data_IF_863351077685
#
_entry.id   IF_863351077685
#
_cell.length_a   1.000
_cell.length_b   1.000
_cell.length_c   1.000
_cell.angle_alpha   90.00
_cell.angle_beta   90.00
_cell.angle_gamma   90.00
#
_symmetry.space_group_name_H-M   'P 1'
#
loop_
_entity.id
_entity.type
_entity.pdbx_description
1 polymer ?
#
# COMPACT_ATOMS: atom_id res chain seq x y z
N UNK A 1 -28.71 -19.43 -5.99
CA UNK A 1 -27.74 -19.70 -4.81
C UNK A 1 -26.88 -18.28 -4.78
N UNK A 2 -26.94 -17.81 -3.73
CA UNK A 2 -26.14 -16.58 -3.71
C UNK A 2 -24.40 -17.36 -3.27
N UNK A 3 -23.70 -16.89 -3.93
CA UNK A 3 -22.22 -17.38 -3.56
C UNK A 3 -21.86 -17.04 -2.79
N UNK A 4 -21.44 -17.69 -1.13
CA UNK A 4 -20.98 -16.45 0.02
C UNK A 4 -20.10 -16.23 0.55
N UNK A 5 -19.26 -16.22 -0.81
CA UNK A 5 -17.72 -15.54 -0.77
C UNK A 5 -17.42 -13.96 -0.75
N UNK A 6 -16.91 -13.49 -0.09
CA UNK A 6 -16.22 -12.22 -0.41
C UNK A 6 -15.30 -12.22 -1.43
N UNK A 7 -15.36 -10.34 -1.39
CA UNK A 7 -14.81 -9.87 -2.95
C UNK A 7 -13.21 -9.15 -1.80
N UNK A 8 -11.83 -9.60 -2.42
CA UNK A 8 -10.91 -9.37 -2.37
C UNK A 8 -10.27 -8.03 -3.37
N UNK A 9 -10.02 -7.12 -3.09
CA UNK A 9 -9.03 -6.08 -3.84
C UNK A 9 -8.08 -5.96 -3.61
N UNK A 10 -6.90 -6.49 -4.62
CA UNK A 10 -5.45 -5.84 -4.31
C UNK A 10 -4.95 -4.38 -5.13
N UNK A 11 -4.72 -3.63 -4.45
CA UNK A 11 -4.13 -2.46 -5.21
C UNK A 11 -2.58 -2.14 -4.11
N UNK A 12 -1.74 -0.98 -5.28
CA UNK A 12 -0.03 -1.61 -5.35
C UNK A 12 0.11 0.30 -5.59
N UNK A 13 0.72 0.92 -4.50
CA UNK A 13 1.89 2.29 -4.53
C UNK A 13 3.31 1.94 -5.60
N UNK A 14 3.30 2.66 -6.24
CA UNK A 14 5.00 2.44 -7.26
C UNK A 14 5.47 4.04 -6.74
N UNK A 15 6.84 4.36 -6.60
CA UNK A 15 7.05 5.87 -5.89
C UNK A 15 8.09 5.63 -7.73
N UNK A 16 8.84 6.85 -7.65
CA UNK A 16 9.91 6.90 -9.08
C UNK A 16 11.22 6.05 -8.94
N UNK A 17 11.46 6.04 -7.75
CA UNK A 17 12.28 4.60 -7.35
C UNK A 17 11.90 3.24 -7.21
N UNK A 18 11.02 3.11 -8.20
CA UNK A 18 10.30 1.48 -8.12
C UNK A 18 9.97 1.06 -6.83
N UNK A 19 9.99 1.41 -5.77
CA UNK A 19 9.74 0.96 -4.26
C UNK A 19 8.23 0.54 -4.39
N UNK A 20 7.70 -0.62 -4.27
CA UNK A 20 6.00 -1.32 -4.50
C UNK A 20 5.54 -1.63 -2.92
N UNK A 21 4.68 -1.09 -2.91
CA UNK A 21 3.65 -1.58 -1.32
C UNK A 21 2.47 -2.06 -2.05
N UNK A 22 1.74 -3.72 -1.47
CA UNK A 22 0.64 -3.46 -2.69
C UNK A 22 -0.33 -3.54 -0.70
N UNK A 23 -1.76 -3.29 -0.81
CA UNK A 23 -2.74 -3.88 0.40
C UNK A 23 -4.11 -4.55 -0.06
N UNK A 24 -4.19 -5.64 0.14
CA UNK A 24 -5.76 -5.99 -0.19
C UNK A 24 -6.80 -6.02 1.05
N UNK A 25 -7.75 -5.24 0.71
CA UNK A 25 -8.88 -5.20 1.02
C UNK A 25 -10.33 -6.30 0.94
N UNK A 26 -10.20 -6.41 1.78
CA UNK A 26 -11.88 -7.33 1.20
C UNK A 26 -13.43 -6.65 1.99
N UNK A 27 -13.97 -6.68 0.82
CA UNK A 27 -15.30 -6.17 1.09
C UNK A 27 -16.23 -7.58 0.97
N UNK A 28 -17.25 -7.39 1.91
CA UNK A 28 -18.44 -8.67 2.16
C UNK A 28 -18.97 -8.37 0.37
N UNK A 29 -19.47 -9.50 0.08
CA UNK A 29 -20.07 -9.89 -0.82
C UNK A 29 -19.93 -10.83 -2.26
N UNK A 30 -19.72 -11.38 -3.08
CA UNK A 30 -18.88 -11.67 -4.28
C UNK A 30 -19.10 -10.84 -5.37
N UNK A 31 -18.21 -10.60 -6.35
CA UNK A 31 -18.01 -9.72 -7.43
C UNK A 31 -18.67 -9.99 -8.80
N UNK A 32 -19.45 -9.96 -9.15
CA UNK A 32 -19.97 -10.25 -10.86
C UNK A 32 -19.17 -9.72 -11.59
N UNK A 33 -19.07 -10.57 -12.91
CA UNK A 33 -18.71 -10.17 -14.31
C UNK A 33 -18.63 -8.53 -14.28
N UNK A 34 -20.11 -7.72 -14.12
CA UNK A 34 -20.97 -6.61 -14.79
C UNK A 34 -20.77 -6.03 -13.35
N UNK A 35 -20.10 -5.93 -12.14
CA UNK A 35 -20.19 -5.14 -10.97
C UNK A 35 -18.11 -5.07 -11.33
N UNK A 36 -17.57 -5.92 -11.71
CA UNK A 36 -15.83 -6.19 -12.46
C UNK A 36 -16.07 -4.70 -13.40
N UNK A 37 -16.51 -5.16 -14.42
CA UNK A 37 -16.68 -4.02 -15.77
C UNK A 37 -17.25 -2.54 -15.21
N UNK A 38 -18.13 -2.50 -14.36
CA UNK A 38 -18.40 -1.62 -13.67
C UNK A 38 -17.64 -0.52 -12.95
N UNK A 39 -16.70 -1.60 -12.37
CA UNK A 39 -15.74 -0.94 -11.04
C UNK A 39 -14.31 -0.42 -12.28
N UNK A 40 -14.28 -0.85 -13.29
CA UNK A 40 -12.57 -0.81 -14.49
C UNK A 40 -13.42 0.31 -14.89
N UNK A 41 -14.76 0.63 -15.46
CA UNK A 41 -15.31 1.28 -16.10
C UNK A 41 -15.17 3.11 -14.96
N UNK A 42 -15.17 2.85 -13.92
CA UNK A 42 -15.08 4.21 -13.15
C UNK A 42 -13.80 4.58 -12.36
N UNK A 43 -12.95 3.72 -12.59
CA UNK A 43 -11.47 3.78 -11.80
C UNK A 43 -10.85 5.12 -13.05
N UNK A 44 -9.96 5.44 -12.78
CA UNK A 44 -8.78 6.67 -13.30
C UNK A 44 -8.65 6.10 -14.75
N UNK A 45 -9.05 7.09 -15.69
CA UNK A 45 -8.76 6.13 -17.22
C UNK A 45 -7.74 6.32 -17.17
N UNK A 46 -5.88 5.74 -17.51
CA UNK A 46 -4.66 5.62 -17.60
C UNK A 46 -4.20 7.04 -18.64
N UNK A 47 -3.27 7.62 -17.96
CA UNK A 47 -2.33 8.84 -18.98
C UNK A 47 -1.60 7.51 -19.78
N UNK A 48 -1.27 6.36 -19.51
CA UNK A 48 -0.59 5.73 -20.12
C UNK A 48 -0.94 4.25 -20.52
N UNK A 49 -1.41 3.66 -21.79
CA UNK A 49 -1.55 2.64 -21.87
C UNK A 49 -1.53 1.16 -21.23
N UNK A 50 -0.03 1.52 -20.69
CA UNK A 50 0.29 0.53 -19.73
C UNK A 50 -0.19 0.68 -18.27
N UNK A 51 -0.55 1.44 -18.19
CA UNK A 51 -1.16 1.73 -16.58
C UNK A 51 -2.45 1.16 -17.14
N UNK A 52 -3.04 0.10 -15.89
CA UNK A 52 -4.82 -0.15 -16.09
C UNK A 52 -5.37 -0.46 -14.78
N UNK A 53 -6.47 0.27 -14.55
CA UNK A 53 -6.96 0.55 -13.03
C UNK A 53 -6.73 1.26 -12.22
N UNK A 54 -6.60 2.69 -12.40
CA UNK A 54 -5.78 3.21 -11.32
C UNK A 54 -7.00 3.98 -10.33
N UNK A 55 -6.44 4.21 -8.73
CA UNK A 55 -7.50 4.93 -7.98
C UNK A 55 -6.63 6.06 -7.33
N UNK A 56 -7.19 6.81 -6.70
CA UNK A 56 -6.51 7.36 -5.36
C UNK A 56 -7.40 6.95 -4.49
N UNK A 57 -6.98 6.43 -3.38
CA UNK A 57 -7.04 5.59 -2.36
C UNK A 57 -7.88 6.48 -1.47
N UNK A 58 -7.37 7.50 -0.89
CA UNK A 58 -8.13 8.35 -0.68
C UNK A 58 -9.21 9.27 -0.72
N UNK A 59 -9.86 9.21 -1.81
CA UNK A 59 -11.04 9.99 -2.11
C UNK A 59 -12.26 8.95 -2.20
N UNK A 60 -11.87 7.82 -2.19
CA UNK A 60 -12.83 6.81 -2.05
C UNK A 60 -12.75 5.81 -0.65
N UNK A 61 -12.05 6.36 0.39
CA UNK A 61 -11.71 5.68 1.19
C UNK A 61 -11.21 4.67 1.96
N UNK A 62 -10.14 4.02 0.92
CA UNK A 62 -9.11 3.56 1.04
C UNK A 62 -8.00 4.12 1.48
N UNK A 63 -7.29 3.14 2.27
CA UNK A 63 -5.84 3.74 2.97
C UNK A 63 -4.80 4.13 1.81
N UNK A 64 -4.31 5.25 1.63
CA UNK A 64 -2.97 5.41 1.14
C UNK A 64 -1.67 4.73 1.52
N UNK A 65 -1.11 4.33 0.55
CA UNK A 65 0.24 3.49 1.06
C UNK A 65 1.52 4.28 1.07
N UNK A 66 1.52 5.60 0.96
CA UNK A 66 2.87 6.43 0.21
C UNK A 66 3.33 6.14 1.92
N UNK A 67 2.66 6.79 2.76
CA UNK A 67 3.70 6.42 4.26
C UNK A 67 3.35 5.11 4.76
N UNK A 68 4.01 4.24 4.08
CA UNK A 68 3.95 2.83 4.51
C UNK A 68 4.89 2.19 4.43
N UNK A 69 6.18 3.12 3.50
CA UNK A 69 7.35 2.26 3.02
C UNK A 69 7.85 1.38 4.63
N UNK A 70 8.63 -0.09 4.29
CA UNK A 70 9.44 -0.74 4.85
C UNK A 70 8.36 -1.43 6.00
N UNK A 71 6.94 -1.20 5.83
CA UNK A 71 6.16 -1.92 6.73
C UNK A 71 6.13 -2.79 7.00
N UNK A 72 6.24 -4.01 6.00
CA UNK A 72 6.14 -5.50 5.60
C UNK A 72 8.09 -5.54 5.65
N UNK A 73 8.84 -5.20 5.36
CA UNK A 73 10.20 -5.65 5.31
C UNK A 73 10.58 -5.64 6.98
N UNK A 74 9.75 -4.64 7.70
CA UNK A 74 9.99 -4.52 8.98
C UNK A 74 9.49 -5.51 9.90
N UNK A 75 7.49 -6.42 9.58
CA UNK A 75 6.98 -7.40 9.94
C UNK A 75 8.45 -8.70 9.51
N UNK A 76 8.62 -8.68 8.89
CA UNK A 76 10.09 -9.96 8.21
C UNK A 76 10.80 -9.74 9.25
N UNK A 77 11.78 -8.66 9.71
CA UNK A 77 12.71 -8.62 10.43
C UNK A 77 12.32 -8.85 11.94
N UNK A 78 11.25 -8.43 12.02
CA UNK A 78 10.76 -8.92 14.01
C UNK A 78 10.15 -10.24 13.91
N UNK A 79 9.39 -10.63 12.93
CA UNK A 79 9.54 -12.18 12.55
C UNK A 79 10.78 -12.77 12.81
N UNK A 80 11.83 -12.89 12.21
CA UNK A 80 13.46 -13.20 12.14
C UNK A 80 13.41 -13.12 13.77
N UNK A 81 13.89 -11.75 14.21
CA UNK A 81 14.41 -11.67 15.28
C UNK A 81 13.13 -12.40 16.75
N UNK A 82 12.56 -12.55 16.01
CA UNK A 82 11.40 -12.88 17.46
C UNK A 82 11.73 -14.14 18.01
N UNK A 83 11.64 -14.38 19.79
CA UNK A 83 12.22 -15.15 20.32
C UNK A 83 11.99 -16.57 19.85
N UNK A 84 12.35 -17.22 20.35
CA UNK A 84 12.43 -18.92 19.83
C UNK A 84 10.59 -19.75 20.24
N UNK A 85 9.81 -19.12 20.69
CA UNK A 85 8.70 -19.05 20.62
C UNK A 85 7.89 -19.02 19.48
N UNK A 86 7.91 -20.35 18.34
CA UNK A 86 7.55 -20.08 16.99
C UNK A 86 8.02 -21.21 16.35
N UNK A 87 7.24 -21.77 14.64
CA UNK A 87 7.37 -22.48 14.18
C UNK A 87 9.37 -22.13 13.69
N UNK A 88 9.75 -21.74 13.57
CA UNK A 88 11.43 -21.40 13.60
C UNK A 88 12.08 -21.35 15.03
N UNK A 89 12.93 -22.77 14.58
CA UNK A 89 13.50 -23.41 15.95
C UNK A 89 15.04 -23.17 15.78
N UNK A 90 15.56 -22.64 14.43
CA UNK A 90 16.69 -22.70 14.26
C UNK A 90 17.13 -21.22 15.00
N UNK A 91 18.29 -21.26 15.77
CA UNK A 91 19.09 -20.17 16.38
C UNK A 91 19.62 -19.29 14.97
N UNK A 92 19.50 -17.84 15.01
CA UNK A 92 20.18 -16.66 13.93
C UNK A 92 22.08 -17.08 14.73
N UNK A 93 22.87 -16.76 13.66
CA UNK A 93 23.91 -17.21 14.38
C UNK A 93 24.09 -15.36 14.71
N UNK A 94 24.73 -15.18 16.05
CA UNK A 94 25.15 -13.47 16.25
C UNK A 94 25.08 -12.86 15.58
N UNK A 95 25.98 -12.90 14.69
CA UNK A 95 26.66 -11.78 13.97
C UNK A 95 24.81 -11.27 12.83
N UNK A 96 24.40 -12.65 12.47
CA UNK A 96 23.16 -12.23 11.43
C UNK A 96 21.93 -11.27 12.50
N UNK A 97 21.86 -12.11 13.83
CA UNK A 97 20.97 -11.35 14.33
C UNK A 97 21.55 -9.29 14.71
N UNK A 98 22.84 -9.27 14.95
CA UNK A 98 22.96 -7.81 15.20
C UNK A 98 23.10 -7.37 13.82
N UNK A 99 23.24 -8.10 12.37
CA UNK A 99 22.95 -7.36 11.00
C UNK A 99 21.68 -6.77 11.35
N UNK A 100 20.48 -7.59 11.57
CA UNK A 100 18.93 -7.49 11.36
C UNK A 100 18.51 -6.13 12.30
N UNK A 101 19.25 -7.21 13.38
CA UNK A 101 18.70 -5.50 14.77
C UNK A 101 19.44 -4.29 14.21
N UNK A 102 20.69 -3.83 13.81
CA UNK A 102 20.59 -2.74 13.21
C UNK A 102 19.75 -2.08 11.66
N UNK A 103 19.70 -3.11 10.91
CA UNK A 103 18.64 -3.05 10.14
C UNK A 103 17.46 -2.61 9.98
N UNK A 104 16.49 -2.99 11.28
CA UNK A 104 15.84 -3.08 11.77
C UNK A 104 15.14 -1.29 12.03
N UNK A 105 16.23 -1.13 13.16
CA UNK A 105 17.00 0.27 13.74
C UNK A 105 16.62 1.19 12.88
N UNK A 106 17.22 1.01 11.76
CA UNK A 106 17.71 1.64 10.51
C UNK A 106 16.39 1.94 9.26
N UNK A 107 15.29 1.69 9.49
CA UNK A 107 14.17 0.71 8.51
C UNK A 107 12.96 1.79 9.92
N UNK A 108 13.13 1.64 10.88
CA UNK A 108 12.43 2.41 11.65
C UNK A 108 12.58 3.91 12.00
N UNK A 109 13.83 3.91 12.09
CA UNK A 109 14.47 5.53 11.88
C UNK A 109 14.08 6.31 10.40
N UNK A 110 13.61 5.49 9.48
CA UNK A 110 13.61 6.12 7.97
C UNK A 110 12.20 6.55 8.23
N UNK A 111 12.15 8.15 7.80
CA UNK A 111 11.19 9.17 7.53
C UNK A 111 10.50 8.39 6.09
N UNK A 112 9.47 8.57 6.13
CA UNK A 112 8.59 9.03 4.33
C UNK A 112 8.85 10.28 4.11
N UNK A 113 8.99 10.31 3.09
CA UNK A 113 9.50 11.48 2.40
C UNK A 113 7.96 11.57 0.50
N UNK A 114 8.16 12.98 0.41
CA UNK A 114 7.23 13.12 -0.18
C UNK A 114 8.05 14.05 -1.30
N UNK A 115 8.68 13.12 -2.38
CA UNK A 115 9.50 13.88 -3.78
C UNK A 115 8.68 14.40 -5.04
N UNK A 116 8.84 15.72 -4.91
CA UNK A 116 7.60 16.42 -5.90
C UNK A 116 7.85 15.72 -7.55
N UNK A 117 9.05 15.59 -7.65
CA UNK A 117 9.62 15.05 -9.48
C UNK A 117 9.47 13.33 -9.12
N UNK A 118 8.95 13.13 -8.18
CA UNK A 118 8.89 10.82 -7.94
C UNK A 118 7.63 11.14 -7.82
N UNK A 119 6.82 11.48 -6.87
CA UNK A 119 6.02 11.22 -5.80
C UNK A 119 4.44 11.58 -7.15
N UNK A 120 3.64 10.52 -6.86
CA UNK A 120 2.43 10.87 -6.92
C UNK A 120 1.31 9.77 -6.39
N UNK A 121 -0.12 10.57 -6.73
CA UNK A 121 -1.44 10.09 -5.57
C UNK A 121 -1.49 8.79 -6.18
N UNK A 122 -1.22 8.61 -7.64
CA UNK A 122 -1.83 6.87 -8.11
C UNK A 122 -1.36 5.76 -7.43
N UNK A 123 -2.45 5.23 -7.54
CA UNK A 123 -2.33 3.51 -6.70
C UNK A 123 -2.79 2.52 -7.83
N UNK A 124 -2.05 1.62 -8.29
CA UNK A 124 -2.38 0.39 -9.53
C UNK A 124 -3.65 -0.60 -8.82
N UNK A 125 -4.83 -0.80 -8.99
CA UNK A 125 -5.37 -1.92 -8.76
C UNK A 125 -4.88 -3.22 -9.34
N UNK A 126 -4.17 -3.94 -8.82
CA UNK A 126 -3.23 -5.43 -9.50
C UNK A 126 -3.91 -6.66 -9.44
N UNK A 127 -5.15 -6.91 -8.41
CA UNK A 127 -5.74 -7.90 -8.71
C UNK A 127 -7.53 -7.57 -8.12
N UNK A 128 -8.44 -8.54 -8.23
CA UNK A 128 -9.93 -8.77 -8.00
C UNK A 128 -10.29 -9.92 -7.95
N UNK A 129 -10.22 -10.69 -6.53
CA UNK A 129 -10.51 -12.73 -6.72
C UNK A 129 -12.15 -12.35 -5.99
N UNK A 130 -12.24 -13.57 -5.77
CA UNK A 130 -13.49 -13.92 -5.02
C UNK A 130 -12.41 -14.71 -3.81
N UNK A 131 -13.13 -14.72 -2.13
CA UNK A 131 -12.04 -15.22 -1.21
C UNK A 131 -13.18 -15.37 -0.41
N UNK A 132 -12.70 -16.72 0.71
CA UNK A 132 -13.69 -16.99 1.44
C UNK A 132 -13.23 -16.30 2.92
N UNK A 133 -11.95 -15.64 2.89
CA UNK A 133 -11.83 -14.50 4.37
C UNK A 133 -12.78 -13.90 4.88
N UNK A 134 -12.95 -13.03 5.68
CA UNK A 134 -13.95 -12.69 6.63
C UNK A 134 -13.48 -10.97 6.17
N UNK A 135 -14.78 -9.89 5.76
CA UNK A 135 -14.32 -8.54 5.03
C UNK A 135 -13.31 -7.96 6.41
N UNK A 136 -12.80 -7.04 5.67
CA UNK A 136 -11.67 -6.15 6.77
C UNK A 136 -12.01 -4.64 6.08
N UNK A 137 -13.36 -4.20 4.95
CA UNK A 137 -13.94 -3.15 5.14
C UNK A 137 -15.48 -3.33 5.21
N UNK A 138 -16.41 -2.49 6.53
CA UNK A 138 -17.50 -2.33 6.46
C UNK A 138 -18.23 -2.38 5.34
N UNK A 139 -18.12 -1.86 4.01
CA UNK A 139 -18.52 -2.07 2.98
C UNK A 139 -18.73 -3.17 1.84
N UNK A 140 -20.07 -3.41 1.85
CA UNK A 140 -19.93 -4.35 0.56
C UNK A 140 -19.72 -4.07 -0.86
N UNK A 141 -19.00 -5.07 -1.71
CA UNK A 141 -18.80 -4.82 -2.84
C UNK A 141 -19.46 -3.86 -3.24
N UNK A 142 -20.70 -4.26 -3.72
CA UNK A 142 -21.81 -3.59 -4.36
C UNK A 142 -21.55 -1.78 -4.16
N UNK A 143 -21.38 -1.46 -2.63
CA UNK A 143 -21.12 -0.07 -2.20
C UNK A 143 -20.35 0.70 -2.80
N UNK A 144 -19.29 -0.23 -2.55
CA UNK A 144 -17.84 0.32 -2.69
C UNK A 144 -17.88 0.75 -4.64
N UNK A 145 -18.57 0.01 -5.21
CA UNK A 145 -18.35 0.35 -6.66
C UNK A 145 -19.51 1.34 -6.47
N UNK A 146 -20.14 1.44 -6.07
CA UNK A 146 -20.93 2.95 -6.17
C UNK A 146 -20.48 4.20 -5.69
N UNK A 147 -19.45 3.88 -4.83
CA UNK A 147 -18.53 5.14 -4.24
C UNK A 147 -17.96 5.38 -5.76
N UNK A 148 -16.76 4.29 -5.94
CA UNK A 148 -15.63 4.47 -6.73
C UNK A 148 -16.68 5.35 -8.56
N UNK A 149 -18.13 4.79 -8.34
CA UNK A 149 -18.90 5.21 -9.38
C UNK A 149 -18.99 6.91 -9.18
N UNK A 150 -18.87 7.11 -8.52
CA UNK A 150 -19.38 8.72 -7.80
C UNK A 150 -18.42 9.34 -7.72
N UNK A 151 -17.68 9.07 -7.68
CA UNK A 151 -16.08 9.98 -7.45
C UNK A 151 -15.68 10.54 -8.59
N UNK A 152 -15.63 11.98 -8.28
CA UNK A 152 -15.22 12.90 -9.40
C UNK A 152 -13.56 13.12 -9.11
N UNK A 153 -12.52 12.43 -9.38
CA UNK A 153 -11.23 11.86 -9.67
C UNK A 153 -10.58 13.38 -9.12
N UNK A 154 -9.81 13.97 -8.40
CA UNK A 154 -9.15 15.19 -8.00
C UNK A 154 -7.46 14.40 -8.16
N UNK A 155 -6.69 14.64 -9.67
CA UNK A 155 -5.32 14.44 -9.12
C UNK A 155 -4.40 14.95 -8.81
N UNK A 156 -4.75 16.09 -8.19
CA UNK A 156 -4.14 17.20 -7.60
C UNK A 156 -4.43 16.80 -5.32
N UNK A 157 -5.23 15.80 -5.42
CA UNK A 157 -5.27 15.29 -4.05
C UNK A 157 -3.92 15.56 -3.02
N UNK A 158 -3.72 15.75 -1.99
CA UNK A 158 -2.96 15.35 -0.92
C UNK A 158 -3.46 14.57 -0.05
N UNK A 159 -2.84 13.90 0.45
CA UNK A 159 -3.05 12.76 1.63
C UNK A 159 -2.93 13.43 3.16
N UNK A 160 -3.32 13.57 3.87
CA UNK A 160 -3.27 14.02 5.13
C UNK A 160 -1.96 14.19 5.64
N UNK A 161 -1.18 13.29 5.20
CA UNK A 161 0.40 13.02 6.10
C UNK A 161 1.37 13.30 4.98
N UNK A 162 0.76 14.78 3.74
CA UNK A 162 1.45 14.94 2.54
C UNK A 162 2.36 16.16 3.24
N UNK A 163 2.00 16.78 4.56
CA UNK A 163 2.77 18.15 5.03
C UNK A 163 3.75 17.53 5.72
N UNK A 164 3.65 16.70 6.39
CA UNK A 164 4.67 16.02 7.15
C UNK A 164 5.78 14.95 6.17
N UNK A 165 5.35 14.69 5.23
CA UNK A 165 6.51 13.95 4.32
C UNK A 165 7.37 15.03 3.27
N UNK A 166 6.11 16.17 2.86
CA UNK A 166 7.18 17.22 2.72
C UNK A 166 8.43 17.64 3.75
N UNK A 167 7.92 17.84 4.62
CA UNK A 167 8.75 18.40 5.83
C UNK A 167 9.73 17.29 6.25
N UNK A 168 9.95 16.50 5.90
CA UNK A 168 10.76 15.36 5.72
C UNK A 168 11.76 15.21 4.62
N UNK A 169 11.53 15.90 3.48
CA UNK A 169 11.86 15.92 2.09
C UNK A 169 12.76 16.79 2.70
N UNK A 170 12.05 18.02 3.01
CA UNK A 170 13.08 19.10 3.01
C UNK A 170 14.07 19.66 4.03
N UNK A 171 14.17 18.70 5.25
CA UNK A 171 15.02 17.92 5.93
C UNK A 171 16.32 17.14 5.48
N UNK A 172 16.03 16.45 4.46
CA UNK A 172 17.03 15.28 4.04
C UNK A 172 17.89 16.21 2.88
N UNK A 173 17.29 17.25 2.78
CA UNK A 173 18.35 17.94 1.75
C UNK A 173 19.04 19.08 2.55
N UNK A 174 18.92 19.86 3.74
CA UNK A 174 19.37 20.05 4.52
C UNK A 174 20.53 19.86 5.24
N UNK A 175 20.62 18.30 5.21
CA UNK A 175 21.66 17.26 6.01
C UNK A 175 23.03 17.33 5.37
N UNK A 176 23.88 17.50 5.81
CA UNK A 176 25.15 17.30 5.18
C UNK A 176 25.29 16.02 4.70
N UNK A 177 25.47 15.84 3.24
CA UNK A 177 26.10 14.17 2.82
C UNK A 177 27.17 13.99 3.96
N UNK A 178 26.32 12.73 4.30
CA UNK A 178 27.18 11.83 4.87
C UNK A 178 28.10 10.66 4.01
N UNK A 179 29.47 11.12 4.47
CA UNK A 179 30.56 9.99 3.45
C UNK A 179 30.45 8.83 3.50
N UNK A 180 29.45 8.74 4.62
CA UNK A 180 29.57 6.88 5.04
C UNK A 180 28.43 6.02 4.45
N UNK A 181 27.62 6.20 3.26
CA UNK A 181 27.25 5.25 2.66
C UNK A 181 28.23 4.65 1.64
#
# INVERSE_FOLDING_TARGET
>A
MTDPRNTAITYRYRDGSNYKISRTVIFSGPITLGDRDRLIGAMLPPEDEELWGVIIPGQIRLQDLQNQFYKDEIRVLEGLLAPQQGPVLAPLAEADRVRFETLLSEMRATKPMWRPDEDHVYHDVTDIVLTEHAPTDPRTIESFIAEVERVSWDEDWLPSFHAEMVGNYEASLRAPDDPSA
#
